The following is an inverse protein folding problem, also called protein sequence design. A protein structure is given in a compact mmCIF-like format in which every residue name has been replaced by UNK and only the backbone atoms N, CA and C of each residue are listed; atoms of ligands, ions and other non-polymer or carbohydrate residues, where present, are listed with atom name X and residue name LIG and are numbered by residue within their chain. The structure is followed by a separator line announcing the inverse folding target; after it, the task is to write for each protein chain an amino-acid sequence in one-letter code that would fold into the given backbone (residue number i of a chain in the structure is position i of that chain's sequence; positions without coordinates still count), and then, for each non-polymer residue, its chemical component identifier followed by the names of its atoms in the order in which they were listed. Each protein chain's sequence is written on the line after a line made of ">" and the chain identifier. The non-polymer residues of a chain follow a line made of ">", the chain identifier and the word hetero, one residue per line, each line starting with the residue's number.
data_IF_991562602239
#
_entry.id   IF_991562602239
#
_cell.length_a   1.000
_cell.length_b   1.000
_cell.length_c   1.000
_cell.angle_alpha   90.00
_cell.angle_beta   90.00
_cell.angle_gamma   90.00
#
_symmetry.space_group_name_H-M   'P 1'
#
loop_
_entity.id
_entity.type
_entity.pdbx_description
1 polymer ?
#
# COMPACT_ATOMS: atom_id res chain seq x y z
N UNK A 1 6.38 -17.63 10.18
CA UNK A 1 6.11 -16.29 10.45
C UNK A 1 6.88 -15.54 11.90
N UNK A 2 7.60 -14.46 11.37
CA UNK A 2 8.71 -13.85 12.54
C UNK A 2 8.03 -12.43 12.97
N UNK A 3 8.87 -12.23 14.29
CA UNK A 3 8.50 -10.77 14.69
C UNK A 3 9.90 -9.88 14.04
N UNK A 4 9.61 -8.21 14.06
CA UNK A 4 10.48 -7.74 13.29
C UNK A 4 10.28 -6.26 14.24
N UNK A 5 11.66 -5.89 14.76
CA UNK A 5 11.12 -4.79 15.67
C UNK A 5 11.75 -3.39 14.63
N UNK A 6 10.72 -2.17 14.90
CA UNK A 6 10.72 -1.15 14.32
C UNK A 6 12.08 -0.24 15.08
N UNK A 7 13.11 0.31 14.52
CA UNK A 7 13.96 0.94 15.56
C UNK A 7 13.60 1.57 15.35
N UNK A 8 13.29 3.15 14.38
CA UNK A 8 12.50 4.61 15.10
C UNK A 8 11.43 4.30 16.03
N UNK A 9 10.44 3.44 16.21
CA UNK A 9 9.18 3.69 17.12
C UNK A 9 9.48 2.33 18.03
N UNK A 10 10.14 1.96 17.75
CA UNK A 10 10.29 0.47 19.40
C UNK A 10 8.91 -0.30 18.47
N UNK A 11 8.04 -0.60 17.88
CA UNK A 11 7.27 -0.66 17.67
C UNK A 11 7.22 -2.14 16.70
N UNK A 12 7.15 -3.49 17.05
CA UNK A 12 7.05 -4.67 16.83
C UNK A 12 6.20 -5.30 15.93
N UNK A 13 6.77 -5.99 14.35
CA UNK A 13 5.49 -6.19 13.39
C UNK A 13 5.31 -7.86 13.17
N UNK A 14 4.23 -8.22 13.21
CA UNK A 14 4.39 -9.63 12.71
C UNK A 14 4.29 -9.47 11.57
N UNK A 15 5.56 -10.42 11.18
CA UNK A 15 5.70 -11.48 9.64
C UNK A 15 5.17 -12.33 8.98
N UNK A 16 4.53 -12.51 8.17
CA UNK A 16 4.81 -14.11 7.39
C UNK A 16 5.46 -13.78 6.14
N UNK A 17 5.99 -15.05 5.82
CA UNK A 17 6.55 -15.82 4.43
C UNK A 17 5.93 -16.53 3.96
N UNK A 18 6.28 -16.45 2.61
CA UNK A 18 6.50 -18.17 2.16
C UNK A 18 7.34 -18.05 1.23
N UNK A 19 8.40 -18.49 1.62
CA UNK A 19 9.54 -18.12 0.72
C UNK A 19 9.70 -19.03 -0.38
N UNK A 20 10.27 -19.04 -1.40
CA UNK A 20 10.64 -19.12 -3.06
C UNK A 20 11.78 -18.99 -3.52
N UNK A 21 12.39 -19.25 -4.67
CA UNK A 21 13.43 -18.96 -5.09
C UNK A 21 13.03 -17.64 -6.53
N UNK A 22 12.19 -17.35 -6.72
CA UNK A 22 11.91 -16.70 -7.70
C UNK A 22 12.30 -14.97 -6.85
N UNK A 23 11.05 -13.82 -7.81
CA UNK A 23 10.94 -12.70 -6.92
C UNK A 23 10.65 -12.27 -6.00
N UNK A 24 10.51 -11.32 -5.26
CA UNK A 24 10.43 -10.76 -4.19
C UNK A 24 9.29 -10.32 -4.17
N UNK A 25 8.27 -10.56 -3.35
CA UNK A 25 7.17 -9.82 -3.31
C UNK A 25 6.87 -9.48 -1.85
N UNK A 26 6.35 -7.58 -1.59
CA UNK A 26 5.80 -7.37 -0.16
C UNK A 26 4.80 -6.70 -0.59
N UNK A 27 3.79 -7.68 0.38
CA UNK A 27 2.34 -6.86 0.72
C UNK A 27 1.98 -6.55 1.41
N UNK A 28 1.28 -5.08 1.17
CA UNK A 28 1.13 -4.00 2.34
C UNK A 28 -0.30 -3.79 2.34
N UNK A 29 -1.46 -4.48 3.94
CA UNK A 29 -2.46 -3.75 3.57
C UNK A 29 -2.91 -2.50 4.03
N UNK A 30 -4.34 -2.28 4.03
CA UNK A 30 -5.13 -0.82 4.05
C UNK A 30 -5.35 -1.00 5.88
N UNK A 31 -5.93 0.70 5.85
CA UNK A 31 -6.92 0.24 7.26
C UNK A 31 -7.56 -0.82 7.83
N UNK A 32 -7.70 -1.23 8.89
CA UNK A 32 -8.50 -2.22 9.33
C UNK A 32 -8.26 -4.01 9.08
N UNK A 33 -6.87 -3.82 8.03
CA UNK A 33 -6.29 -4.79 7.37
C UNK A 33 -5.65 -5.55 8.32
N UNK A 34 -4.96 -6.46 7.86
CA UNK A 34 -3.87 -7.59 8.20
C UNK A 34 -3.37 -8.13 6.87
N UNK A 35 -2.14 -8.42 7.56
CA UNK A 35 -1.35 -9.72 6.23
C UNK A 35 -2.08 -10.41 5.53
N UNK A 36 -2.92 -11.03 6.27
CA UNK A 36 -3.48 -12.36 5.81
C UNK A 36 -4.80 -12.14 4.95
N UNK A 37 -5.04 -10.57 4.51
CA UNK A 37 -6.36 -10.46 3.37
C UNK A 37 -5.62 -11.06 2.14
N UNK A 38 -4.75 -10.76 1.94
CA UNK A 38 -4.08 -11.19 0.28
C UNK A 38 -3.42 -12.54 0.28
N UNK A 39 -3.83 -13.51 1.30
CA UNK A 39 -3.90 -15.00 1.50
C UNK A 39 -3.97 -15.70 -0.18
N UNK A 40 -5.19 -15.31 -0.79
CA UNK A 40 -5.62 -15.94 -2.05
C UNK A 40 -4.67 -15.73 -3.20
N UNK A 41 -3.94 -14.53 -3.73
CA UNK A 41 -2.91 -13.58 -4.47
C UNK A 41 -1.57 -14.10 -3.64
N UNK A 42 -1.56 -14.12 -2.62
CA UNK A 42 -0.10 -14.50 -2.24
C UNK A 42 0.36 -16.16 -2.44
N UNK A 43 -0.79 -16.79 -2.41
CA UNK A 43 -0.68 -18.35 -2.75
C UNK A 43 -0.63 -18.63 -3.91
N UNK A 44 -1.18 -17.74 -5.14
CA UNK A 44 -1.26 -18.18 -6.43
C UNK A 44 -0.21 -17.71 -7.09
N UNK A 45 0.64 -16.36 -6.34
CA UNK A 45 1.69 -16.14 -6.67
C UNK A 45 3.35 -16.89 -6.30
N UNK A 46 2.77 -17.67 -4.97
CA UNK A 46 3.74 -17.99 -4.41
C UNK A 46 4.19 -19.84 -5.24
N UNK A 47 2.53 -20.34 -5.76
CA UNK A 47 2.86 -21.13 -6.32
C UNK A 47 3.37 -20.84 -7.91
N UNK A 48 3.53 -20.14 -8.41
CA UNK A 48 3.61 -19.49 -9.64
C UNK A 48 5.69 -19.93 -9.83
N UNK A 49 6.13 -19.45 -7.84
CA UNK A 49 7.62 -19.41 -7.41
C UNK A 49 8.01 -17.94 -7.07
N UNK A 50 7.05 -17.57 -6.82
CA UNK A 50 7.18 -16.00 -6.02
C UNK A 50 7.45 -15.95 -4.25
N UNK A 51 8.84 -15.44 -4.44
CA UNK A 51 9.10 -15.41 -2.53
C UNK A 51 7.87 -13.96 -2.14
N UNK A 52 6.94 -14.75 -1.10
CA UNK A 52 5.90 -13.38 -0.48
C UNK A 52 6.38 -13.40 0.71
N UNK A 53 6.39 -11.82 1.25
CA UNK A 53 6.41 -11.23 2.50
C UNK A 53 5.16 -10.43 2.34
N UNK A 54 4.81 -11.07 3.56
CA UNK A 54 3.37 -9.64 4.22
C UNK A 54 4.20 -9.04 5.81
N UNK A 55 3.44 -8.31 6.36
CA UNK A 55 3.53 -8.10 7.64
C UNK A 55 1.73 -7.51 7.88
N UNK A 56 1.68 -7.53 9.67
CA UNK A 56 0.67 -6.91 9.98
C UNK A 56 1.56 -5.38 10.56
N UNK A 57 0.34 -4.52 10.01
CA UNK A 57 0.93 -2.94 10.17
C UNK A 57 0.93 -2.71 11.61
N UNK A 58 1.37 -1.48 12.44
CA UNK A 58 1.70 -1.84 13.70
C UNK A 58 -0.15 -1.53 14.04
N UNK A 59 -0.39 -1.73 15.23
CA UNK A 59 -1.89 -1.15 15.64
C UNK A 59 -2.79 -2.23 15.03
N UNK A 60 -2.14 -3.28 13.97
CA UNK A 60 -3.53 -4.28 12.90
C UNK A 60 -2.61 -5.54 13.41
N UNK A 61 -4.26 -6.40 13.45
CA UNK A 61 -3.72 -8.08 13.26
C UNK A 61 -2.54 -8.77 14.54
N UNK A 62 -1.70 -8.99 14.49
CA UNK A 62 -0.59 -9.54 15.76
C UNK A 62 0.19 -8.75 15.69
N UNK A 63 0.82 -7.57 15.20
CA UNK A 63 1.59 -6.34 15.44
C UNK A 63 1.10 -5.52 16.92
N UNK A 64 2.91 -5.38 17.40
CA UNK A 64 2.16 -4.51 18.70
C UNK A 64 1.55 -2.91 18.94
N UNK A 65 0.93 -2.90 19.60
CA UNK A 65 0.79 -1.10 19.98
C UNK A 65 -0.99 -1.46 19.58
N UNK A 66 -2.00 -0.73 20.42
CA UNK A 66 -3.37 -0.16 20.21
C UNK A 66 -3.16 0.91 19.51
N UNK A 67 -2.20 1.83 18.59
CA UNK A 67 -2.41 2.49 18.13
C UNK A 67 -1.89 3.14 16.43
N UNK A 68 -1.89 3.57 15.77
CA UNK A 68 -0.78 3.65 14.70
C UNK A 68 -1.26 5.14 13.96
N UNK A 69 0.07 5.75 13.42
CA UNK A 69 -0.57 7.11 12.43
C UNK A 69 0.55 6.58 11.14
N UNK A 70 0.28 7.65 10.31
CA UNK A 70 1.24 7.75 9.03
C UNK A 70 2.27 7.23 8.88
N UNK A 71 3.34 8.28 9.94
CA UNK A 71 4.99 7.68 10.75
C UNK A 71 5.27 6.38 10.96
N UNK A 72 4.72 6.27 11.38
CA UNK A 72 4.71 4.02 12.29
C UNK A 72 4.80 3.35 11.25
N UNK A 73 3.67 3.85 10.33
CA UNK A 73 3.67 2.88 8.92
C UNK A 73 4.62 3.14 8.07
N UNK A 74 5.08 4.30 7.84
CA UNK A 74 6.01 5.01 6.49
C UNK A 74 7.68 4.22 7.24
N UNK A 75 7.85 4.37 8.26
CA UNK A 75 9.13 3.57 9.02
C UNK A 75 8.84 1.85 9.27
N UNK A 76 7.34 1.42 9.17
CA UNK A 76 7.49 0.34 9.17
C UNK A 76 7.95 -0.54 7.87
N UNK A 77 7.49 -0.15 6.78
CA UNK A 77 7.53 -0.22 5.63
C UNK A 77 9.16 -0.24 4.95
N UNK A 78 9.60 1.03 5.75
CA UNK A 78 11.33 1.23 5.41
C UNK A 78 12.10 0.00 6.19
N UNK A 79 11.67 0.23 7.13
CA UNK A 79 12.17 -1.48 8.36
C UNK A 79 11.94 -2.81 7.45
N UNK A 80 10.63 -2.87 6.83
CA UNK A 80 10.68 -4.50 6.15
C UNK A 80 11.65 -4.05 4.77
N UNK A 81 11.57 -3.05 4.25
CA UNK A 81 12.48 -2.71 2.83
C UNK A 81 13.77 -3.55 3.38
N UNK A 82 14.37 -2.68 4.42
CA UNK A 82 15.71 -2.55 4.48
C UNK A 82 16.13 -4.32 4.98
N UNK A 83 15.11 -4.98 5.93
CA UNK A 83 15.55 -6.14 6.78
C UNK A 83 15.40 -7.34 5.96
N UNK A 84 14.45 -7.52 4.69
CA UNK A 84 14.19 -8.48 3.73
C UNK A 84 14.28 -8.38 2.72
N UNK A 85 14.26 -6.58 2.00
CA UNK A 85 14.61 -6.48 0.90
C UNK A 85 15.95 -7.27 0.24
N UNK A 86 15.94 -6.60 -0.95
CA UNK A 86 15.63 -5.87 -1.35
C UNK A 86 14.20 -6.26 -2.13
N UNK A 87 12.97 -6.08 -2.41
CA UNK A 87 12.01 -6.16 -3.16
C UNK A 87 11.53 -5.98 -4.96
N UNK A 88 11.15 -7.21 -5.50
CA UNK A 88 11.02 -6.81 -6.68
C UNK A 88 9.55 -5.88 -7.03
N UNK A 89 8.72 -6.43 -6.29
CA UNK A 89 7.24 -5.49 -6.15
C UNK A 89 6.89 -5.35 -4.81
N UNK A 90 5.94 -4.03 -4.46
CA UNK A 90 5.55 -3.88 -4.20
C UNK A 90 3.93 -4.13 -4.01
N UNK A 91 3.17 -4.63 -3.82
CA UNK A 91 1.41 -4.81 -3.80
C UNK A 91 0.87 -4.61 -2.93
N UNK A 92 -0.08 -3.47 -2.56
CA UNK A 92 -1.06 -3.02 -1.73
C UNK A 92 -2.24 -2.65 -1.73
N UNK A 93 -2.89 -2.28 -0.55
CA UNK A 93 -4.26 -2.13 -0.69
C UNK A 93 -5.08 -1.04 -0.07
N UNK A 94 -5.64 -0.06 -0.66
CA UNK A 94 -6.10 1.15 -0.39
C UNK A 94 -4.99 1.83 0.77
N UNK A 95 -5.24 1.88 1.76
CA UNK A 95 -4.32 2.93 2.30
C UNK A 95 -3.00 2.17 2.64
N UNK A 96 -3.06 1.22 2.31
CA UNK A 96 -1.33 0.66 2.09
C UNK A 96 -1.33 1.35 0.41
N UNK A 97 -1.53 1.40 -0.22
CA UNK A 97 -1.26 1.68 -1.51
C UNK A 97 -0.12 3.31 -1.55
N UNK A 98 -1.04 4.41 -0.17
CA UNK A 98 -0.20 5.52 0.04
C UNK A 98 1.37 5.10 0.64
N UNK A 99 1.12 4.01 1.92
CA UNK A 99 2.77 3.45 2.42
C UNK A 99 3.57 2.85 1.58
N UNK A 100 2.52 2.37 0.18
CA UNK A 100 4.06 1.65 -0.58
C UNK A 100 4.53 2.82 -1.55
N UNK A 101 3.54 3.71 -2.27
CA UNK A 101 4.52 4.94 -2.74
C UNK A 101 5.61 5.78 -2.03
N UNK A 102 5.10 5.41 -0.41
CA UNK A 102 6.20 6.61 0.09
C UNK A 102 7.49 5.74 0.62
N UNK A 103 7.04 4.31 0.52
CA UNK A 103 8.36 3.47 0.35
C UNK A 103 9.20 3.53 -0.22
N UNK A 104 8.38 3.58 -1.69
CA UNK A 104 9.14 3.43 -2.85
C UNK A 104 10.17 5.01 -2.84
N UNK A 105 9.23 5.78 -2.53
CA UNK A 105 10.51 7.34 -2.49
C UNK A 105 11.61 7.31 -1.80
N UNK A 106 11.60 6.49 -0.69
CA UNK A 106 12.50 6.09 0.81
C UNK A 106 13.64 5.28 0.12
N UNK A 107 13.37 4.82 -1.08
CA UNK A 107 14.21 3.33 -1.59
C UNK A 107 14.38 3.26 -3.52
N UNK A 108 15.42 3.66 -3.69
CA UNK A 108 15.87 3.90 -4.69
C UNK A 108 15.51 2.95 -5.62
N UNK A 109 15.44 1.65 -5.49
CA UNK A 109 15.03 0.27 -6.33
C UNK A 109 14.29 -1.11 -6.33
N UNK A 110 12.92 -0.39 -6.36
CA UNK A 110 11.60 -0.90 -6.60
C UNK A 110 11.15 -0.71 -8.00
N UNK A 111 11.49 -1.94 -8.44
CA UNK A 111 11.30 -1.87 -10.13
C UNK A 111 9.44 -1.92 -10.22
N UNK A 112 8.85 -2.37 -9.58
CA UNK A 112 7.23 -2.47 -9.75
C UNK A 112 6.53 -2.11 -8.21
N UNK A 113 5.63 -1.63 -8.81
CA UNK A 113 4.08 -1.26 -8.08
C UNK A 113 3.12 -2.02 -8.28
N UNK A 114 2.02 -2.70 -7.27
CA UNK A 114 0.50 -3.16 -7.59
C UNK A 114 -0.38 -2.71 -6.37
N UNK A 115 -0.95 -1.19 -7.22
CA UNK A 115 -2.18 -0.89 -6.80
C UNK A 115 -3.54 -1.44 -6.69
N UNK A 116 -4.38 -1.79 -5.18
CA UNK A 116 -5.55 -2.03 -5.04
C UNK A 116 -6.14 -0.55 -4.88
N UNK A 117 -7.42 -0.41 -5.32
CA UNK A 117 -8.32 0.35 -4.47
C UNK A 117 -7.19 1.67 -4.34
N UNK A 118 -6.40 2.77 -4.90
CA UNK A 118 -5.76 3.96 -4.75
C UNK A 118 -6.78 4.82 -3.42
N UNK A 119 -6.76 5.79 -2.52
CA UNK A 119 -7.40 6.03 -2.00
C UNK A 119 -7.69 7.69 -2.59
N UNK A 120 -5.88 8.23 -2.33
CA UNK A 120 -6.24 9.56 -2.84
C UNK A 120 -4.30 9.76 -3.02
N UNK A 121 -4.26 10.84 -3.97
CA UNK A 121 -2.57 11.78 -4.08
C UNK A 121 -2.65 12.45 -3.22
N UNK A 122 -3.67 12.85 -2.27
CA UNK A 122 -3.09 14.63 -1.29
C UNK A 122 -3.96 13.45 0.49
N UNK A 123 -3.17 13.70 0.87
CA UNK A 123 -3.97 13.60 2.38
C UNK A 123 -4.54 14.35 3.15
N UNK A 124 -5.02 15.59 2.22
CA UNK A 124 -6.28 16.45 2.52
C UNK A 124 -7.05 15.79 2.39
N UNK A 125 -7.61 15.31 1.30
CA UNK A 125 -8.92 14.62 0.65
C UNK A 125 -9.49 13.29 1.90
N UNK A 126 -8.30 12.63 1.96
CA UNK A 126 -7.74 11.29 2.32
C UNK A 126 -8.63 11.59 3.91
N UNK A 127 -7.97 12.51 4.53
CA UNK A 127 -9.05 13.27 5.94
C UNK A 127 -9.66 13.61 6.02
N UNK A 128 -10.41 14.36 4.78
CA UNK A 128 -11.66 14.50 4.96
C UNK A 128 -13.51 13.24 4.35
N UNK A 129 -12.53 12.70 3.96
CA UNK A 129 -13.41 11.28 3.77
C UNK A 129 -13.45 10.37 4.89
N UNK A 130 -12.32 10.19 5.73
CA UNK A 130 -12.37 9.30 6.68
C UNK A 130 -13.10 10.19 8.18
N UNK A 131 -12.76 11.24 8.50
CA UNK A 131 -13.69 12.15 9.16
C UNK A 131 -15.30 11.56 8.70
N UNK A 132 -15.96 11.98 7.56
CA UNK A 132 -17.12 11.26 7.04
C UNK A 132 -17.89 10.10 7.21
N UNK A 133 -16.83 9.26 7.46
CA UNK A 133 -16.93 7.94 7.81
C UNK A 133 -17.11 7.76 9.10
N UNK A 134 -17.27 8.67 9.90
CA UNK A 134 -17.43 8.74 11.51
C UNK A 134 -18.72 9.42 11.65
N UNK A 135 -19.53 9.96 10.97
CA UNK A 135 -20.79 10.89 10.37
C UNK A 135 -20.28 12.41 11.57
N UNK A 136 -19.20 12.68 11.24
CA UNK A 136 -18.35 14.11 11.86
C UNK A 136 -18.38 14.81 10.02
N UNK A 137 -18.28 16.31 10.66
CA UNK A 137 -18.36 17.65 10.11
C UNK A 137 -16.63 17.75 9.76
N UNK A 138 -16.53 17.16 8.32
CA UNK A 138 -15.21 17.68 7.60
C UNK A 138 -14.54 19.41 8.01
N UNK A 139 -15.33 19.73 7.66
CA UNK A 139 -15.16 21.78 7.73
C UNK A 139 -15.06 21.68 9.09
N UNK A 140 -15.14 21.22 9.73
CA UNK A 140 -14.89 21.62 11.17
C UNK A 140 -13.87 20.16 11.80
N UNK A 141 -13.41 19.44 11.63
CA UNK A 141 -12.46 18.65 12.20
C UNK A 141 -11.05 18.14 10.81
N UNK A 142 -11.45 18.35 9.77
CA UNK A 142 -10.00 18.33 9.16
C UNK A 142 -9.10 19.33 9.13
N UNK A 143 -8.78 20.20 9.05
CA UNK A 143 -7.81 21.07 9.77
C UNK A 143 -7.32 20.99 11.05
N UNK A 144 -8.14 20.75 11.88
CA UNK A 144 -7.60 20.09 13.22
C UNK A 144 -7.11 19.01 13.10
N UNK A 145 -7.38 17.81 12.31
CA UNK A 145 -6.45 16.54 12.65
C UNK A 145 -5.54 16.71 11.85
N UNK A 146 -5.57 17.61 10.70
CA UNK A 146 -4.29 18.21 9.66
C UNK A 146 -3.34 18.93 10.75
N UNK A 147 -3.59 19.87 11.42
CA UNK A 147 -2.85 20.54 12.46
C UNK A 147 -1.69 19.76 13.82
N UNK A 148 -3.24 18.84 13.91
CA UNK A 148 -2.76 17.90 15.06
C UNK A 148 -1.78 16.57 14.99
N UNK A 149 -1.44 16.25 13.49
CA UNK A 149 -0.64 15.18 12.56
C UNK A 149 0.71 16.63 12.42
N UNK A 150 0.81 17.25 12.15
CA UNK A 150 1.62 18.03 12.33
C UNK A 150 2.74 18.45 12.94
N UNK A 151 1.81 19.09 14.21
CA UNK A 151 2.34 19.27 15.47
C UNK A 151 3.13 18.22 15.99
N UNK A 152 2.30 17.05 16.05
CA UNK A 152 2.83 15.47 16.39
C UNK A 152 3.88 14.86 15.30
N UNK A 153 4.09 15.48 14.12
CA UNK A 153 5.21 14.53 13.62
C UNK A 153 6.53 15.40 13.61
N UNK A 154 5.97 16.87 13.48
CA UNK A 154 7.07 17.84 13.71
C UNK A 154 7.66 18.70 11.75
N UNK A 155 6.54 17.62 11.14
CA UNK A 155 6.33 18.42 9.59
C UNK A 155 5.13 17.93 9.03
N UNK A 156 4.83 19.01 7.84
CA UNK A 156 3.69 18.77 7.30
C UNK A 156 3.10 17.54 6.85
N UNK A 157 1.75 17.49 6.87
CA UNK A 157 1.28 16.06 5.88
C UNK A 157 1.17 15.90 5.02
N UNK A 158 1.14 16.68 4.52
CA UNK A 158 1.93 17.38 2.60
C UNK A 158 3.18 16.40 2.43
N UNK A 159 3.94 15.73 3.05
CA UNK A 159 5.45 15.24 2.79
C UNK A 159 4.90 13.93 2.52
N UNK A 160 4.03 13.29 3.06
CA UNK A 160 3.48 12.38 2.44
C UNK A 160 2.35 12.34 1.40
N UNK A 161 2.61 13.15 0.70
CA UNK A 161 1.13 13.29 -0.44
C UNK A 161 1.93 12.81 -1.40
N UNK A 162 1.37 11.76 -2.20
CA UNK A 162 2.05 10.94 -3.16
C UNK A 162 2.18 11.68 -4.66
N UNK A 163 1.11 12.93 -4.92
CA UNK A 163 0.74 14.16 -5.67
C UNK A 163 2.20 15.04 -5.49
N UNK A 164 2.97 14.92 -4.82
CA UNK A 164 4.37 15.43 -4.37
C UNK A 164 5.58 14.92 -4.87
N UNK A 165 5.03 13.79 -5.32
CA UNK A 165 6.65 12.56 -5.97
C UNK A 165 6.61 11.70 -6.86
N UNK A 166 5.27 11.32 -6.94
CA UNK A 166 5.03 10.08 -7.76
C UNK A 166 4.84 9.98 -8.99
N UNK A 167 5.25 11.27 -10.04
CA UNK A 167 5.74 11.41 -11.08
C UNK A 167 7.84 11.53 -11.06
N UNK A 168 8.40 11.15 -10.04
CA UNK A 168 9.27 11.03 -9.93
C UNK A 168 9.58 9.68 -9.71
N UNK A 169 9.25 8.95 -9.56
CA UNK A 169 9.43 7.71 -9.15
C UNK A 169 9.51 6.67 -10.79
N UNK A 170 11.07 6.24 -10.53
CA UNK A 170 10.91 5.12 -11.75
C UNK A 170 10.58 4.13 -11.47
N UNK A 171 9.56 3.88 -11.96
CA UNK A 171 8.53 2.03 -11.04
C UNK A 171 7.90 1.73 -12.56
N UNK A 172 7.52 0.77 -12.78
CA UNK A 172 6.53 0.35 -13.70
C UNK A 172 5.61 0.30 -12.52
N UNK A 173 4.18 0.69 -13.05
CA UNK A 173 2.64 0.55 -12.11
C UNK A 173 1.73 -0.23 -12.56
N UNK A 174 1.27 -1.32 -11.98
CA UNK A 174 -0.25 -1.44 -11.90
C UNK A 174 -1.18 -1.35 -11.12
N UNK A 175 -1.86 -0.61 -11.54
CA UNK A 175 -3.08 0.39 -11.10
C UNK A 175 -4.86 -0.36 -10.93
N UNK A 176 -5.85 -1.32 -10.06
CA UNK A 176 -6.26 -2.19 -10.30
C UNK A 176 -7.23 -1.12 -9.30
N UNK A 177 -8.54 -1.09 -9.72
CA UNK A 177 -9.94 -0.01 -9.05
C UNK A 177 -11.35 -1.01 -9.54
N UNK A 178 -12.26 -0.98 -8.50
CA UNK A 178 -13.37 -1.39 -9.12
C UNK A 178 -14.64 0.23 -8.99
N UNK A 179 -14.89 -0.46 -10.16
CA UNK A 179 -15.53 1.29 -9.98
C UNK A 179 -16.85 1.73 -9.20
N UNK A 180 -17.31 0.31 -8.66
CA UNK A 180 -18.53 0.10 -7.62
C UNK A 180 -17.84 0.23 -6.75
N UNK A 181 -16.54 0.55 -5.96
CA UNK A 181 -15.86 0.79 -4.63
C UNK A 181 -16.74 1.82 -4.21
N UNK A 182 -17.37 1.58 -3.12
CA UNK A 182 -18.11 2.74 -2.32
C UNK A 182 -17.21 3.29 -1.04
N UNK A 183 -16.42 2.63 -0.89
CA UNK A 183 -15.28 3.47 -0.18
C UNK A 183 -14.44 4.37 -0.41
N UNK A 184 -13.57 3.99 -1.41
CA UNK A 184 -12.78 4.68 -2.39
C UNK A 184 -13.05 4.73 -3.77
N UNK A 185 -13.81 6.28 -3.99
CA UNK A 185 -13.48 6.72 -5.73
C UNK A 185 -12.07 6.53 -6.45
N UNK A 186 -13.09 5.74 -7.48
CA UNK A 186 -11.61 5.30 -8.53
C UNK A 186 -11.22 6.10 -9.36
N UNK A 187 -11.73 7.91 -8.78
CA UNK A 187 -11.05 8.61 -9.52
C UNK A 187 -9.33 9.07 -9.06
N UNK A 188 -9.16 8.45 -7.94
CA UNK A 188 -8.30 8.73 -6.94
C UNK A 188 -7.10 7.58 -7.71
N UNK A 189 -7.02 6.36 -8.53
CA UNK A 189 -6.67 5.27 -9.36
C UNK A 189 -6.61 6.22 -10.61
N UNK A 190 -7.39 6.59 -11.61
CA UNK A 190 -7.00 7.33 -12.77
C UNK A 190 -5.77 8.30 -12.08
N UNK A 191 -6.23 9.51 -11.29
CA UNK A 191 -5.09 10.40 -11.26
C UNK A 191 -3.69 10.02 -11.36
N UNK A 192 -3.54 8.86 -10.19
CA UNK A 192 -2.21 8.34 -9.66
C UNK A 192 -1.95 7.40 -11.26
N UNK A 193 -2.57 6.71 -12.07
CA UNK A 193 -2.26 6.24 -13.49
C UNK A 193 -2.14 7.48 -14.44
N UNK A 194 -2.33 8.46 -14.31
CA UNK A 194 -2.14 9.73 -15.11
C UNK A 194 -0.61 10.50 -14.42
N UNK A 195 -0.70 10.17 -13.67
CA UNK A 195 1.06 10.69 -12.81
C UNK A 195 1.74 9.84 -12.94
N UNK A 196 1.77 8.77 -13.18
CA UNK A 196 2.82 7.35 -13.65
C UNK A 196 3.28 6.68 -15.26
N UNK A 197 4.22 7.53 -15.67
CA UNK A 197 4.70 7.39 -17.04
C UNK A 197 4.49 6.08 -17.20
N UNK A 198 4.87 4.94 -16.63
CA UNK A 198 4.82 3.43 -17.23
C UNK A 198 3.89 2.75 -16.43
N UNK A 199 3.00 3.13 -16.24
CA UNK A 199 1.99 2.72 -15.69
C UNK A 199 0.71 1.72 -16.65
N UNK A 200 0.05 0.81 -16.01
CA UNK A 200 -1.35 0.50 -16.90
C UNK A 200 -2.50 0.36 -15.85
N UNK A 201 -3.67 0.70 -16.01
CA UNK A 201 -5.10 0.91 -14.93
C UNK A 201 -5.67 -0.34 -15.74
N UNK A 202 -6.54 -0.91 -14.36
CA UNK A 202 -7.13 -1.96 -14.87
C UNK A 202 -8.28 -1.72 -13.92
N UNK A 203 -9.35 -1.66 -14.43
CA UNK A 203 -10.84 -0.85 -13.82
C UNK A 203 -11.82 -2.44 -13.73
N UNK A 204 -12.56 -2.95 -12.96
CA UNK A 204 -13.35 -3.94 -12.58
C UNK A 204 -14.62 -3.57 -12.30
N UNK A 205 -15.31 -3.85 -12.04
CA UNK A 205 -16.48 -3.95 -12.12
C UNK A 205 -17.54 -4.98 -10.83
N UNK A 206 -18.36 -4.85 -10.03
CA UNK A 206 -19.43 -5.88 -9.01
C UNK A 206 -18.58 -6.36 -8.22
N UNK A 207 -16.83 -5.89 -8.02
CA UNK A 207 -15.81 -6.61 -7.11
C UNK A 207 -16.36 -5.30 -5.73
N UNK A 208 -15.83 -4.26 -5.88
CA UNK A 208 -16.20 -3.16 -4.97
C UNK A 208 -14.46 -3.86 -4.03
N UNK A 209 -14.55 -2.92 -2.74
CA UNK A 209 -13.21 -2.54 -2.44
C UNK A 209 -12.24 -3.79 -1.90
N UNK A 210 -12.69 -4.96 -1.13
CA UNK A 210 -12.26 -6.04 -0.88
C UNK A 210 -11.98 -7.45 -1.58
N UNK A 211 -13.77 -7.72 -2.49
CA UNK A 211 -13.46 -8.75 -3.42
C UNK A 211 -12.09 -8.65 -4.15
N UNK A 212 -12.21 -7.74 -4.87
CA UNK A 212 -11.13 -7.19 -6.29
C UNK A 212 -10.02 -8.25 -5.50
N UNK A 213 -9.51 -8.44 -4.14
CA UNK A 213 -8.56 -9.01 -4.06
C UNK A 213 -7.96 -10.48 -4.17
N UNK A 214 -9.30 -11.36 -4.53
CA UNK A 214 -9.47 -12.65 -4.39
C UNK A 214 -10.06 -12.79 -6.16
N UNK A 215 -10.12 -12.31 -6.50
CA UNK A 215 -10.75 -12.27 -7.88
C UNK A 215 -10.06 -13.14 -8.92
N UNK A 216 -10.13 -14.16 -9.55
CA UNK A 216 -9.39 -14.92 -10.77
C UNK A 216 -8.33 -14.11 -11.65
N UNK A 217 -9.71 -13.12 -12.67
CA UNK A 217 -9.14 -12.67 -13.47
C UNK A 217 -7.97 -11.38 -13.19
N UNK A 218 -8.21 -10.59 -11.82
CA UNK A 218 -7.62 -9.97 -11.10
C UNK A 218 -5.90 -10.59 -10.71
N UNK A 219 -6.08 -11.49 -10.77
CA UNK A 219 -5.09 -12.15 -10.36
C UNK A 219 -4.15 -12.55 -11.89
N UNK A 220 -5.02 -13.25 -12.78
CA UNK A 220 -4.37 -13.46 -13.92
C UNK A 220 -3.62 -11.97 -14.48
N UNK A 221 -4.47 -10.78 -14.37
CA UNK A 221 -3.78 -9.79 -14.77
C UNK A 221 -2.12 -9.38 -13.90
N UNK A 222 -2.60 -9.32 -12.90
CA UNK A 222 -1.12 -9.44 -11.92
C UNK A 222 0.01 -9.88 -12.64
N UNK A 223 -0.50 -11.36 -12.81
CA UNK A 223 0.30 -12.33 -13.15
C UNK A 223 0.93 -12.34 -14.59
N UNK A 224 0.23 -11.68 -15.47
CA UNK A 224 0.97 -11.43 -16.49
C UNK A 224 1.68 -9.85 -16.79
N UNK A 225 1.46 -9.23 -15.88
CA UNK A 225 2.07 -7.95 -15.23
C UNK A 225 3.57 -8.07 -14.70
N UNK A 226 3.33 -9.36 -13.80
CA UNK A 226 4.95 -9.86 -13.21
C UNK A 226 5.48 -10.83 -13.92
N UNK A 227 5.09 -11.36 -14.84
CA UNK A 227 5.91 -12.06 -16.13
C UNK A 227 6.44 -10.97 -16.64
N UNK A 228 5.89 -9.81 -17.74
CA UNK A 228 6.55 -8.85 -18.19
C UNK A 228 7.51 -8.03 -17.50
N UNK A 229 7.86 -7.95 -16.34
CA UNK A 229 8.96 -7.31 -15.86
C UNK A 229 10.29 -8.11 -16.46
N UNK A 230 11.17 -7.08 -16.76
CA UNK A 230 12.31 -7.94 -17.03
C UNK A 230 12.92 -8.72 -15.70
N UNK A 231 13.98 -9.74 -16.65
CA UNK A 231 14.54 -10.80 -14.77
C UNK A 231 15.52 -9.53 -14.39
N UNK A 232 15.93 -9.68 -13.00
CA UNK A 232 16.95 -9.15 -12.43
C UNK A 232 18.12 -8.90 -13.00
N UNK A 233 18.44 -8.57 -13.37
CA UNK A 233 19.75 -8.03 -13.71
C UNK A 233 21.12 -8.48 -12.76
#
# INVERSE_FOLDING_TARGET
>A
QTKLKVPKTGKVLQVYRLPNNGRKILFMHGWNGRGSQFYHLALELHDKGYDITTFDLPGHGKSSSKWTNIPDISYSGATMMHSWGPFDCLISHSLGSIYALNAAKAQVDIPAIITFSHPSMNMRPFFTGYIRMFDLSPEKYTDRLMDYYEETLGHPVSDFDPASFVSDLEVRALIIHCEDDKIVDSRASYDLHDAIDDSNIVITRGLGHSRILSDDNVTEEISDFMASLEPPS
#
